data_IF_644683888947
#
_entry.id   IF_644683888947
#
_cell.length_a   1.000
_cell.length_b   1.000
_cell.length_c   1.000
_cell.angle_alpha   90.00
_cell.angle_beta   90.00
_cell.angle_gamma   90.00
#
_symmetry.space_group_name_H-M   'P 1'
#
loop_
_entity.id
_entity.type
_entity.pdbx_description
1 polymer ?
#
# COMPACT_ATOMS: atom_id res chain seq x y z
N UNK A 1 21.69 -9.73 -4.65
CA UNK A 1 20.56 -10.35 -5.47
C UNK A 1 19.85 -8.61 -5.54
N UNK A 2 19.18 -8.54 -6.36
CA UNK A 2 18.39 -7.03 -6.64
C UNK A 2 17.69 -7.19 -5.67
N UNK A 3 16.37 -6.21 -4.93
CA UNK A 3 15.48 -5.83 -4.47
C UNK A 3 14.60 -5.96 -5.38
N UNK A 4 13.45 -6.89 -5.29
CA UNK A 4 12.46 -6.54 -6.74
C UNK A 4 11.91 -5.82 -6.26
N UNK A 5 11.80 -4.32 -6.97
CA UNK A 5 10.92 -3.24 -6.92
C UNK A 5 9.36 -3.77 -7.49
N UNK A 6 8.69 -4.41 -6.51
CA UNK A 6 7.22 -4.43 -6.88
C UNK A 6 6.43 -3.49 -6.40
N UNK A 7 4.94 -3.52 -7.03
CA UNK A 7 4.04 -2.94 -7.13
C UNK A 7 2.64 -3.29 -7.05
N UNK A 8 1.54 -2.76 -6.12
CA UNK A 8 0.21 -2.80 -6.01
C UNK A 8 -0.89 -2.22 -6.09
N UNK A 9 -1.65 -2.07 -6.95
CA UNK A 9 -2.57 -1.09 -7.28
C UNK A 9 -4.43 -1.26 -6.66
N UNK A 10 -4.48 -0.63 -5.90
CA UNK A 10 -5.45 -0.68 -5.46
C UNK A 10 -6.85 0.83 -6.46
N UNK A 11 -7.79 0.16 -6.37
CA UNK A 11 -9.07 1.33 -7.08
C UNK A 11 -9.77 1.52 -5.67
N UNK A 12 -9.69 2.59 -5.39
CA UNK A 12 -11.20 3.44 -4.59
C UNK A 12 -12.37 4.10 -5.12
N UNK A 13 -13.89 3.44 -4.71
CA UNK A 13 -14.74 3.88 -4.51
C UNK A 13 -15.65 4.34 -3.75
N UNK A 14 -16.03 6.08 -3.72
CA UNK A 14 -16.50 6.52 -2.77
C UNK A 14 -17.98 6.06 -2.45
N UNK A 15 -18.47 6.01 -3.71
CA UNK A 15 -19.91 5.24 -3.89
C UNK A 15 -20.12 4.32 -5.13
N UNK A 16 -20.61 3.30 -4.83
CA UNK A 16 -20.76 1.93 -5.72
C UNK A 16 -21.41 1.90 -6.46
N UNK A 17 -22.42 2.88 -6.56
CA UNK A 17 -23.08 2.81 -8.32
C UNK A 17 -22.48 3.99 -9.15
N UNK A 18 -21.68 4.72 -8.88
CA UNK A 18 -20.80 6.13 -9.55
C UNK A 18 -19.36 5.06 -9.73
N UNK A 19 -19.40 4.67 -11.75
CA UNK A 19 -18.53 4.00 -11.79
C UNK A 19 -17.90 4.59 -12.61
N UNK A 20 -18.31 6.16 -13.11
CA UNK A 20 -17.58 6.79 -14.05
C UNK A 20 -16.18 6.84 -13.77
N UNK A 21 -15.06 7.15 -14.62
CA UNK A 21 -13.95 7.67 -14.71
C UNK A 21 -13.25 8.83 -13.39
N UNK A 22 -14.44 9.74 -13.65
CA UNK A 22 -14.26 10.83 -12.51
C UNK A 22 -15.20 10.24 -11.07
N UNK A 23 -15.77 9.33 -10.93
CA UNK A 23 -16.23 8.64 -9.77
C UNK A 23 -15.46 7.79 -8.54
N UNK A 24 -13.90 7.51 -9.62
CA UNK A 24 -12.85 6.14 -8.98
C UNK A 24 -11.42 7.08 -9.05
N UNK A 25 -10.85 6.96 -7.79
CA UNK A 25 -9.09 7.02 -7.26
C UNK A 25 -8.60 5.34 -8.00
N UNK A 26 -7.47 5.84 -8.20
CA UNK A 26 -6.46 4.29 -8.45
C UNK A 26 -5.50 4.93 -7.07
N UNK A 27 -5.05 3.81 -6.68
CA UNK A 27 -4.05 3.93 -5.61
C UNK A 27 -2.81 2.93 -6.15
N UNK A 28 -1.35 3.48 -6.43
CA UNK A 28 -0.15 2.50 -6.42
C UNK A 28 0.70 2.70 -5.36
N UNK A 29 0.85 1.28 -4.71
CA UNK A 29 2.33 1.37 -3.76
C UNK A 29 3.07 0.44 -4.58
N UNK A 30 4.16 0.91 -4.54
CA UNK A 30 5.52 0.30 -4.58
C UNK A 30 6.55 0.29 -3.55
N UNK A 31 6.57 -0.93 -3.61
CA UNK A 31 7.74 -1.34 -2.03
C UNK A 31 8.57 -2.57 -2.81
N UNK A 32 9.49 -2.35 -1.53
CA UNK A 32 10.49 -3.70 -1.78
C UNK A 32 10.29 -4.73 -0.85
N UNK A 33 10.41 -5.97 -1.13
CA UNK A 33 10.65 -7.41 -0.37
C UNK A 33 11.97 -7.37 0.43
N UNK A 34 11.56 -7.80 1.33
CA UNK A 34 12.67 -8.14 2.77
C UNK A 34 12.16 -9.51 2.84
N UNK A 35 13.08 -10.42 2.83
CA UNK A 35 12.78 -11.85 3.25
C UNK A 35 13.40 -11.89 4.78
N UNK A 36 12.55 -12.46 6.16
CA UNK A 36 13.26 -12.49 6.82
C UNK A 36 12.92 -13.92 7.84
N UNK A 37 14.72 -14.14 7.71
CA UNK A 37 14.77 -15.70 8.52
C UNK A 37 14.10 -15.64 9.69
N UNK A 38 13.42 -17.02 10.24
CA UNK A 38 12.43 -17.50 11.24
C UNK A 38 13.06 -18.03 11.49
N UNK A 39 13.53 -19.33 11.48
CA UNK A 39 14.06 -21.15 11.27
C UNK A 39 14.03 -22.18 10.15
N UNK A 40 14.80 -22.91 10.29
CA UNK A 40 15.01 -23.89 9.71
C UNK A 40 13.76 -24.10 9.26
N UNK A 41 12.89 -24.62 10.22
CA UNK A 41 11.69 -25.70 10.42
C UNK A 41 10.41 -24.70 10.06
N UNK A 42 10.68 -23.46 10.08
CA UNK A 42 9.24 -22.48 9.59
C UNK A 42 10.05 -21.94 8.50
N UNK A 43 11.17 -21.73 7.90
CA UNK A 43 11.53 -21.14 6.70
C UNK A 43 11.86 -19.68 7.51
N UNK A 44 11.26 -19.10 6.04
CA UNK A 44 11.22 -17.43 5.84
C UNK A 44 9.70 -16.38 5.63
N UNK A 45 10.01 -15.48 6.80
CA UNK A 45 8.49 -14.67 6.04
C UNK A 45 9.33 -13.28 5.08
N UNK A 46 8.05 -12.73 4.58
CA UNK A 46 8.33 -11.66 3.66
C UNK A 46 7.64 -10.65 4.39
N UNK A 47 8.52 -9.48 4.68
CA UNK A 47 8.22 -8.08 4.86
C UNK A 47 8.17 -7.30 3.89
N UNK A 48 7.64 -5.72 3.90
CA UNK A 48 7.55 -5.42 2.91
C UNK A 48 8.05 -3.61 3.46
N UNK A 49 9.14 -2.79 2.78
CA UNK A 49 9.05 -1.32 2.83
C UNK A 49 8.39 -1.16 1.49
N UNK A 50 7.33 0.31 2.20
CA UNK A 50 6.81 0.94 0.91
C UNK A 50 7.67 1.95 1.03
N UNK A 51 7.96 1.94 -0.61
CA UNK A 51 8.57 3.39 -0.87
C UNK A 51 8.58 4.64 -1.78
N UNK A 52 6.83 4.33 -2.26
CA UNK A 52 5.89 5.46 -2.53
C UNK A 52 4.88 4.91 -2.93
N UNK A 53 4.26 5.87 -2.96
CA UNK A 53 2.41 5.79 -3.74
C UNK A 53 2.40 6.95 -4.07
N UNK A 54 1.68 6.54 -5.22
CA UNK A 54 1.15 7.44 -6.65
C UNK A 54 -0.45 7.23 -6.80
N UNK A 55 -1.33 8.31 -6.71
CA UNK A 55 -2.59 8.05 -6.62
C UNK A 55 -3.50 9.40 -7.22
N UNK A 56 -4.19 9.03 -7.96
CA UNK A 56 -5.22 10.13 -8.58
C UNK A 56 -5.68 10.80 -7.69
N UNK A 57 -6.30 11.87 -8.26
CA UNK A 57 -6.81 12.66 -7.07
C UNK A 57 -8.34 13.17 -7.17
N UNK A 58 -8.92 12.59 -7.39
CA UNK A 58 -10.36 12.13 -7.75
C UNK A 58 -11.38 13.21 -6.73
N UNK A 59 -11.42 12.12 -5.09
CA UNK A 59 -11.52 12.28 -3.98
C UNK A 59 -10.93 12.05 -3.20
N UNK A 60 -9.31 11.48 -3.46
CA UNK A 60 -8.17 11.51 -2.30
C UNK A 60 -7.41 12.81 -2.40
N UNK A 61 -7.56 13.30 -1.36
CA UNK A 61 -6.46 14.31 -1.57
C UNK A 61 -5.30 14.06 -1.00
N UNK A 62 -5.10 13.12 -0.36
CA UNK A 62 -3.41 12.86 0.52
C UNK A 62 -3.71 11.42 0.90
N UNK A 63 -3.05 10.95 0.58
CA UNK A 63 -2.27 9.95 1.26
C UNK A 63 -0.92 9.82 2.17
N UNK A 64 -1.20 9.52 3.16
CA UNK A 64 0.59 9.91 4.29
C UNK A 64 0.94 8.01 4.67
N UNK A 65 1.91 7.90 4.07
CA UNK A 65 2.53 6.66 4.90
C UNK A 65 2.90 7.03 6.32
N UNK A 66 2.44 6.52 7.70
CA UNK A 66 2.44 6.45 8.92
C UNK A 66 3.87 5.84 9.15
N UNK A 67 3.68 4.57 8.34
CA UNK A 67 4.91 3.59 8.85
C UNK A 67 5.28 3.07 7.37
N UNK A 68 6.32 2.60 7.05
CA UNK A 68 6.51 1.88 6.01
C UNK A 68 6.97 0.83 6.09
N UNK A 69 7.37 0.26 7.04
CA UNK A 69 7.62 -1.15 6.93
C UNK A 69 6.51 -2.04 8.10
N UNK A 70 5.81 -2.91 6.35
CA UNK A 70 5.05 -4.16 6.82
C UNK A 70 5.87 -4.84 6.85
N UNK A 71 5.33 -5.44 8.82
CA UNK A 71 6.09 -6.69 9.22
C UNK A 71 4.52 -7.01 9.79
N UNK A 72 4.77 -8.01 10.68
CA UNK A 72 3.34 -9.14 11.31
C UNK A 72 3.23 -8.24 12.52
N UNK A 73 3.10 -6.64 12.65
CA UNK A 73 2.87 -6.14 13.98
C UNK A 73 1.29 -6.20 13.57
N UNK A 74 -0.03 -6.48 14.05
CA UNK A 74 -1.60 -6.15 13.30
C UNK A 74 -2.08 -5.28 14.28
N UNK A 75 -0.78 -3.77 14.82
CA UNK A 75 -1.58 -3.03 15.10
C UNK A 75 -0.62 -1.63 14.92
N UNK A 76 -0.08 -1.93 14.16
CA UNK A 76 0.45 -0.72 12.77
C UNK A 76 -0.36 -0.14 11.96
N UNK A 77 -0.75 1.10 11.62
CA UNK A 77 -1.93 1.66 10.69
C UNK A 77 -0.18 1.95 9.75
N UNK A 78 -0.34 1.52 8.59
CA UNK A 78 0.81 1.86 8.01
C UNK A 78 0.10 3.06 7.17
N UNK A 79 -0.90 3.32 6.30
CA UNK A 79 -1.32 4.27 5.53
C UNK A 79 -2.64 5.02 6.41
N UNK A 80 -2.49 6.39 5.74
CA UNK A 80 -4.09 7.06 6.18
C UNK A 80 -4.24 7.84 4.58
N UNK A 81 -5.51 7.71 4.92
CA UNK A 81 -6.27 8.31 3.73
C UNK A 81 -7.03 9.80 3.94
N UNK A 82 -6.61 10.93 3.46
CA UNK A 82 -7.13 11.81 3.78
C UNK A 82 -8.63 12.67 2.41
N UNK A 83 -9.63 12.42 2.52
CA UNK A 83 -10.45 12.56 0.99
C UNK A 83 -10.75 13.96 1.43
N UNK A 84 -10.72 14.35 -0.01
CA UNK A 84 -11.36 16.28 -0.05
C UNK A 84 -12.61 16.29 0.60
N UNK A 85 -12.87 17.66 0.79
CA UNK A 85 -14.06 18.11 1.54
C UNK A 85 -14.91 18.57 0.48
#
# INVERSE_FOLDING_TARGET
>A
MSQSEDYSKFIFQIDSTDFSITGIDSIRIDYNRELHYISTNCGYETYFEINNIEYSHQYIDTIIIASDKVNNDVNTEHLKIVLKK
#
